data_IF_046115093197
#
_entry.id   IF_046115093197
#
_cell.length_a   1.000
_cell.length_b   1.000
_cell.length_c   1.000
_cell.angle_alpha   90.00
_cell.angle_beta   90.00
_cell.angle_gamma   90.00
#
_symmetry.space_group_name_H-M   'P 1'
#
loop_
_entity.id
_entity.type
_entity.pdbx_description
1 polymer ?
#
# COMPACT_ATOMS: atom_id res chain seq x y z
N UNK A 1 -5.24 -0.36 13.20
CA UNK A 1 -5.65 0.60 12.20
C UNK A 1 -7.15 0.56 11.92
N UNK A 2 -7.62 1.83 11.76
CA UNK A 2 -9.30 2.47 11.65
C UNK A 2 -9.93 1.29 10.42
N UNK A 3 -8.97 1.59 9.31
CA UNK A 3 -9.90 1.37 8.12
C UNK A 3 -8.86 -0.24 7.74
N UNK A 4 -9.54 -1.10 7.92
CA UNK A 4 -8.90 -2.50 7.63
C UNK A 4 -7.60 -2.40 6.67
N UNK A 5 -8.72 -2.22 5.05
CA UNK A 5 -8.27 -2.05 4.09
C UNK A 5 -8.50 -1.66 3.03
N UNK A 6 -8.29 -1.07 2.23
CA UNK A 6 -8.09 -0.49 0.68
C UNK A 6 -7.96 -1.07 -0.34
N UNK A 7 -8.76 -1.41 -1.30
CA UNK A 7 -8.38 -2.08 -2.53
C UNK A 7 -8.75 -1.29 -4.05
N UNK A 8 -8.44 -1.55 -4.57
CA UNK A 8 -8.25 -0.94 -6.49
C UNK A 8 -8.80 -2.45 -7.30
N UNK A 9 -10.22 -2.48 -8.20
CA UNK A 9 -10.88 -3.65 -8.67
C UNK A 9 -10.74 -2.79 -10.05
N UNK A 10 -10.22 -3.40 -10.91
CA UNK A 10 -10.45 -3.93 -12.53
C UNK A 10 -11.12 -4.42 -13.32
N UNK A 11 -12.13 -4.10 -13.91
CA UNK A 11 -12.93 -5.04 -14.74
C UNK A 11 -13.36 -4.56 -15.92
N UNK A 12 -13.56 -5.22 -17.43
CA UNK A 12 -14.36 -5.22 -18.57
C UNK A 12 -15.25 -6.36 -18.95
N UNK A 13 -16.58 -5.76 -18.84
CA UNK A 13 -17.66 -6.10 -18.94
C UNK A 13 -17.58 -7.74 -17.80
N UNK A 14 -17.12 -8.95 -18.70
CA UNK A 14 -17.15 -10.12 -17.30
C UNK A 14 -15.80 -10.31 -17.17
N UNK A 15 -14.85 -9.83 -17.81
CA UNK A 15 -13.07 -9.72 -17.45
C UNK A 15 -12.65 -8.89 -16.41
N UNK A 16 -12.06 -9.67 -15.25
CA UNK A 16 -11.19 -9.46 -14.44
C UNK A 16 -10.09 -8.61 -14.63
N UNK A 17 -9.66 -7.88 -14.99
CA UNK A 17 -8.46 -7.04 -15.65
C UNK A 17 -7.35 -7.60 -14.24
N UNK A 18 -6.56 -8.02 -13.86
CA UNK A 18 -6.16 -8.89 -13.20
C UNK A 18 -4.34 -8.04 -12.96
N UNK A 19 -3.87 -7.80 -14.16
CA UNK A 19 -2.29 -7.07 -14.40
C UNK A 19 -3.10 -5.57 -14.21
N UNK A 20 -4.17 -4.89 -14.03
CA UNK A 20 -4.25 -3.52 -13.61
C UNK A 20 -4.15 -3.41 -11.86
N UNK A 21 -5.23 -4.51 -11.33
CA UNK A 21 -4.90 -4.83 -10.24
C UNK A 21 -3.67 -5.20 -9.49
N UNK A 22 -2.37 -5.73 -10.18
CA UNK A 22 -1.40 -5.76 -9.93
C UNK A 22 -0.53 -4.40 -9.95
N UNK A 23 -0.82 -3.72 -10.86
CA UNK A 23 -0.14 -2.43 -11.13
C UNK A 23 -0.21 -1.54 -10.02
N UNK A 24 -1.31 -1.50 -9.62
CA UNK A 24 -1.99 -0.34 -8.93
C UNK A 24 -2.52 -0.99 -7.53
N UNK A 25 -1.55 -2.05 -7.06
CA UNK A 25 -1.82 -2.49 -5.94
C UNK A 25 -1.07 -2.13 -4.79
N UNK A 26 0.33 -1.42 -5.27
CA UNK A 26 1.11 -0.60 -4.09
C UNK A 26 0.19 0.63 -3.68
N UNK A 27 -0.33 1.44 -5.06
CA UNK A 27 -1.03 2.73 -4.52
C UNK A 27 -2.37 2.27 -4.11
N UNK A 28 -3.04 1.49 -3.80
CA UNK A 28 -3.99 1.25 -3.10
C UNK A 28 -3.23 0.89 -1.47
N UNK A 29 -2.20 0.18 -1.43
CA UNK A 29 -1.73 0.08 -0.15
C UNK A 29 -1.25 1.61 0.85
N UNK A 30 -1.03 2.50 -0.47
CA UNK A 30 -0.39 3.96 0.13
C UNK A 30 -1.68 4.48 0.66
N UNK A 31 -2.63 4.33 -0.14
CA UNK A 31 -3.93 4.98 0.24
C UNK A 31 -4.24 4.83 1.28
N UNK A 32 -4.14 3.42 1.62
CA UNK A 32 -4.47 2.71 3.07
C UNK A 32 -3.88 3.28 4.25
N UNK A 33 -2.58 3.49 3.90
CA UNK A 33 -1.95 3.85 5.42
C UNK A 33 -2.00 5.49 5.12
N UNK A 34 -2.24 6.20 4.25
CA UNK A 34 -2.55 7.38 4.51
C UNK A 34 -3.01 7.80 5.11
N UNK A 35 -4.56 7.11 4.34
CA UNK A 35 -6.22 6.98 5.47
C UNK A 35 -6.00 7.26 7.12
N UNK A 36 -5.55 5.65 6.97
CA UNK A 36 -4.96 5.75 8.54
C UNK A 36 -4.52 6.76 9.45
N UNK A 37 -3.52 7.07 8.63
CA UNK A 37 -2.77 8.31 9.31
C UNK A 37 -3.81 9.18 9.83
N UNK A 38 -5.21 9.94 9.32
CA UNK A 38 -5.58 10.76 9.38
C UNK A 38 -6.94 10.23 9.70
N UNK A 39 -7.60 9.22 9.62
CA UNK A 39 -9.25 9.14 9.77
C UNK A 39 -9.29 8.24 11.56
N UNK A 40 -10.05 9.53 11.81
CA UNK A 40 -10.50 9.39 13.39
C UNK A 40 -12.11 8.67 13.48
N UNK A 41 -12.78 8.54 12.28
CA UNK A 41 -14.05 7.65 12.56
C UNK A 41 -14.35 6.38 12.88
N UNK A 42 -15.46 5.79 12.97
CA UNK A 42 -16.05 4.45 13.04
C UNK A 42 -15.10 3.71 12.00
N UNK A 43 -14.55 2.56 12.48
CA UNK A 43 -14.07 0.97 12.27
C UNK A 43 -15.15 1.34 10.57
N UNK A 44 -14.38 1.05 9.35
CA UNK A 44 -14.53 0.74 8.43
C UNK A 44 -13.32 -0.79 8.17
N UNK A 45 -13.83 -2.23 7.33
CA UNK A 45 -13.83 -3.17 7.21
C UNK A 45 -12.75 -3.19 6.07
N UNK A 46 -14.15 -2.62 4.72
CA UNK A 46 -13.28 -2.35 3.42
C UNK A 46 -13.35 -1.48 2.94
N UNK A 47 -12.55 -1.13 2.09
CA UNK A 47 -12.88 -0.10 1.00
C UNK A 47 -12.32 -0.74 -0.50
N UNK A 48 -13.29 -0.38 -1.15
CA UNK A 48 -13.35 -1.44 -2.35
C UNK A 48 -13.52 0.10 -3.44
N UNK A 49 -12.41 -0.11 -4.25
CA UNK A 49 -12.98 1.07 -5.25
C UNK A 49 -12.52 0.52 -6.22
N UNK A 50 -13.71 0.75 -7.65
CA UNK A 50 -14.01 -0.37 -8.75
C UNK A 50 -14.12 0.47 -9.55
N UNK A 51 -13.01 0.38 -10.74
CA UNK A 51 -12.83 0.93 -11.83
C UNK A 51 -13.40 0.04 -12.89
N UNK A 52 -14.56 0.35 -13.61
CA UNK A 52 -15.30 -0.37 -14.37
C UNK A 52 -15.24 -0.23 -16.37
N UNK A 53 -15.26 -0.07 -17.02
CA UNK A 53 -15.32 0.27 -18.41
C UNK A 53 -16.33 0.21 -18.80
N UNK A 54 -17.16 1.15 -19.72
CA UNK A 54 -18.83 1.13 -20.31
C UNK A 54 -19.42 -0.31 -20.19
N UNK A 55 -18.70 -1.35 -21.16
CA UNK A 55 -18.94 -2.69 -21.14
C UNK A 55 -19.55 -3.23 -20.19
N UNK A 56 -19.13 -2.94 -18.41
CA UNK A 56 -19.84 -3.42 -17.40
C UNK A 56 -20.74 -2.98 -17.07
N UNK A 57 -20.88 -1.79 -17.61
CA UNK A 57 -22.18 -1.30 -17.37
C UNK A 57 -23.64 -1.67 -18.63
N UNK A 58 -22.90 -1.93 -19.32
CA UNK A 58 -23.87 -2.43 -20.55
C UNK A 58 -24.33 -3.63 -20.24
N UNK A 59 -23.50 -4.72 -19.64
CA UNK A 59 -23.14 -6.15 -19.59
C UNK A 59 -24.32 -6.14 -18.62
N UNK A 60 -23.92 -5.43 -16.77
CA UNK A 60 -24.71 -5.58 -15.65
C UNK A 60 -25.38 -4.18 -14.95
N UNK A 61 -26.72 -4.14 -16.18
CA UNK A 61 -27.38 -2.50 -15.92
C UNK A 61 -27.99 -2.49 -14.46
N UNK A 62 -28.21 -3.73 -13.87
CA UNK A 62 -27.51 -3.52 -12.00
C UNK A 62 -26.83 -3.09 -11.51
N UNK A 63 -25.11 -2.60 -11.94
CA UNK A 63 -24.45 -1.86 -11.41
C UNK A 63 -24.80 -0.46 -11.91
N UNK A 64 -25.12 0.47 -10.88
CA UNK A 64 -25.19 2.34 -11.05
C UNK A 64 -23.77 2.53 -11.50
N UNK A 65 -23.72 3.22 -12.77
CA UNK A 65 -22.02 3.88 -12.58
C UNK A 65 -21.93 5.04 -11.66
N UNK A 66 -20.88 5.27 -11.11
CA UNK A 66 -20.28 6.61 -10.42
C UNK A 66 -21.50 6.41 -9.77
N UNK A 67 -21.41 5.40 -8.83
CA UNK A 67 -22.29 5.24 -7.55
C UNK A 67 -21.91 4.42 -6.16
N UNK A 68 -22.07 5.05 -5.14
CA UNK A 68 -21.62 4.14 -3.83
C UNK A 68 -22.49 3.07 -3.13
N UNK A 69 -22.30 2.26 -3.26
CA UNK A 69 -22.55 1.07 -2.42
C UNK A 69 -22.51 0.87 -0.84
N UNK A 70 -23.12 0.60 -0.18
CA UNK A 70 -22.70 -0.06 1.40
C UNK A 70 -22.91 -1.80 1.79
N UNK A 71 -22.14 -2.35 2.09
CA UNK A 71 -22.85 -3.54 2.66
C UNK A 71 -21.85 -4.23 4.33
N UNK A 72 -22.74 -3.61 5.33
CA UNK A 72 -22.41 -3.36 6.08
C UNK A 72 -21.48 -2.80 6.57
N UNK A 73 -20.09 -2.99 7.05
CA UNK A 73 -18.71 -2.53 7.13
C UNK A 73 -18.07 -1.90 5.66
N UNK A 74 -18.41 -2.51 4.66
CA UNK A 74 -17.98 -2.75 3.75
C UNK A 74 -18.38 -1.46 2.39
N UNK A 75 -17.49 -0.26 2.55
CA UNK A 75 -17.32 0.58 1.35
C UNK A 75 -17.08 0.35 0.09
N UNK A 76 -18.22 0.58 -1.10
CA UNK A 76 -17.56 0.03 -2.05
C UNK A 76 -18.73 1.17 -3.37
N UNK A 77 -17.33 1.82 -3.88
CA UNK A 77 -17.64 2.75 -5.52
C UNK A 77 -17.66 2.08 -6.40
N UNK A 78 -18.57 2.02 -7.21
CA UNK A 78 -18.61 1.30 -8.59
C UNK A 78 -18.01 2.90 -9.62
N UNK A 79 -16.77 3.07 -9.76
CA UNK A 79 -16.06 4.00 -10.61
C UNK A 79 -16.22 3.41 -12.18
N UNK A 80 -15.68 4.38 -12.84
CA UNK A 80 -15.91 4.34 -14.43
C UNK A 80 -14.47 4.50 -14.63
N UNK A 81 -13.58 3.80 -15.82
CA UNK A 81 -12.47 4.39 -16.10
C UNK A 81 -12.49 3.86 -17.85
N UNK A 82 -11.54 4.90 -18.33
CA UNK A 82 -11.59 4.68 -20.07
C UNK A 82 -10.19 4.06 -19.91
N UNK A 83 -10.01 2.57 -20.81
CA UNK A 83 -8.91 1.54 -20.43
C UNK A 83 -8.16 1.79 -22.10
N UNK A 84 -8.69 2.62 -22.75
CA UNK A 84 -7.71 3.24 -24.05
C UNK A 84 -7.09 4.47 -23.86
N UNK A 85 -7.70 5.02 -23.26
CA UNK A 85 -7.13 6.26 -22.52
C UNK A 85 -5.76 6.10 -21.65
N UNK A 86 -6.26 5.16 -20.74
CA UNK A 86 -4.95 4.80 -19.61
C UNK A 86 -4.02 4.00 -20.19
N UNK A 87 -4.23 3.05 -21.60
CA UNK A 87 -3.04 2.56 -21.92
C UNK A 87 -2.21 3.81 -22.68
N UNK A 88 -2.80 4.69 -23.39
CA UNK A 88 -1.89 5.74 -24.16
C UNK A 88 -0.64 7.03 -22.80
N UNK A 89 -1.17 6.54 -21.67
CA UNK A 89 -0.29 7.19 -20.54
C UNK A 89 0.95 6.42 -20.55
N UNK A 90 1.50 7.12 -19.75
CA UNK A 90 3.12 6.64 -19.39
C UNK A 90 2.63 6.34 -17.89
N UNK A 91 3.57 5.65 -17.77
CA UNK A 91 3.35 4.96 -15.65
C UNK A 91 3.11 5.71 -14.41
N UNK A 92 3.76 7.47 -14.55
CA UNK A 92 3.56 8.09 -13.51
C UNK A 92 2.10 9.02 -14.23
N UNK A 93 1.60 9.02 -15.38
CA UNK A 93 0.20 9.34 -15.48
C UNK A 93 -0.29 8.50 -15.21
N UNK A 94 -0.31 7.58 -15.65
CA UNK A 94 -1.47 6.55 -15.46
C UNK A 94 -1.58 6.45 -13.43
N UNK A 95 -0.36 6.25 -12.96
CA UNK A 95 -0.98 6.56 -11.36
C UNK A 95 -1.51 7.42 -10.82
N UNK A 96 -0.86 8.88 -11.01
CA UNK A 96 -1.37 10.39 -11.41
C UNK A 96 -3.48 10.07 -11.50
N UNK A 97 -3.69 9.51 -13.20
CA UNK A 97 -4.99 9.07 -12.87
C UNK A 97 -5.77 8.60 -12.22
N UNK A 98 -5.49 7.36 -11.66
CA UNK A 98 -5.90 6.47 -10.77
C UNK A 98 -5.93 7.04 -9.43
N UNK A 99 -5.42 7.97 -9.04
CA UNK A 99 -5.12 8.65 -7.46
C UNK A 99 -6.42 9.32 -7.68
N UNK A 100 -6.23 10.13 -8.48
CA UNK A 100 -7.54 11.77 -8.66
C UNK A 100 -8.78 10.77 -8.90
N UNK A 101 -9.10 10.04 -9.73
CA UNK A 101 -10.13 9.15 -9.56
C UNK A 101 -11.01 8.57 -8.55
N UNK A 102 -9.62 7.90 -7.77
CA UNK A 102 -9.55 7.42 -6.10
C UNK A 102 -10.24 8.61 -5.12
N UNK A 103 -9.18 9.47 -5.47
CA UNK A 103 -9.44 10.88 -4.95
C UNK A 103 -10.98 11.46 -4.67
N UNK A 104 -11.60 11.29 -5.44
CA UNK A 104 -13.28 12.04 -6.26
C UNK A 104 -14.00 11.05 -5.76
N UNK A 105 -13.97 9.57 -5.72
CA UNK A 105 -14.97 8.72 -5.57
C UNK A 105 -15.07 8.69 -3.63
N UNK A 106 -13.83 8.63 -3.22
CA UNK A 106 -13.74 8.64 -1.83
C UNK A 106 -14.51 9.56 -1.47
N UNK A 107 -14.09 10.97 -1.71
CA UNK A 107 -14.91 12.39 -1.95
C UNK A 107 -16.62 11.95 -1.79
N UNK A 108 -16.77 11.77 -2.83
CA UNK A 108 -18.51 11.63 -2.99
C UNK A 108 -18.98 10.59 -1.86
N UNK A 109 -18.27 9.46 -2.03
CA UNK A 109 -18.50 8.51 -0.91
C UNK A 109 -18.58 9.07 0.78
N UNK A 110 -17.56 10.48 1.07
CA UNK A 110 -17.64 10.31 2.57
C UNK A 110 -18.56 11.71 2.42
N UNK A 111 -19.31 12.37 1.16
CA UNK A 111 -20.45 13.49 1.30
C UNK A 111 -21.06 12.42 1.07
N UNK A 112 -21.73 11.43 0.19
CA UNK A 112 -22.81 10.71 0.72
C UNK A 112 -23.48 10.22 2.08
N UNK A 113 -22.72 9.77 2.42
CA UNK A 113 -22.57 8.97 4.04
C UNK A 113 -22.46 9.91 5.11
N UNK A 114 -22.33 11.43 4.63
CA UNK A 114 -22.13 12.17 5.64
C UNK A 114 -21.36 11.96 6.81
N UNK A 115 -19.72 11.54 6.23
CA UNK A 115 -18.39 10.66 7.11
C UNK A 115 -17.46 12.08 6.76
N UNK A 116 -17.32 12.75 7.86
CA UNK A 116 -16.33 14.38 7.88
C UNK A 116 -15.29 13.73 8.38
N UNK A 117 -15.12 12.58 8.85
CA UNK A 117 -13.60 12.04 9.22
C UNK A 117 -13.29 11.58 8.13
N UNK A 118 -13.60 10.45 7.28
CA UNK A 118 -13.65 9.99 5.60
C UNK A 118 -12.98 11.27 4.80
N UNK A 119 -14.10 12.35 5.08
CA UNK A 119 -13.95 13.06 4.34
C UNK A 119 -12.40 13.75 4.10
N UNK A 120 -12.21 14.29 5.57
CA UNK A 120 -10.94 15.04 6.00
C UNK A 120 -9.28 13.86 5.37
N UNK A 121 -9.55 12.90 6.25
CA UNK A 121 -8.70 11.58 5.88
C UNK A 121 -8.38 11.45 4.02
N UNK A 122 -9.38 11.31 3.67
CA UNK A 122 -9.07 11.39 1.73
C UNK A 122 -8.68 12.80 1.26
N UNK A 123 -8.61 13.84 1.62
CA UNK A 123 -8.10 15.39 1.40
C UNK A 123 -6.87 14.98 2.15
N UNK A 124 -6.43 14.53 2.99
CA UNK A 124 -4.76 14.78 3.32
C UNK A 124 -4.41 13.90 2.67
N UNK A 125 -4.74 12.53 2.65
CA UNK A 125 -4.05 11.24 2.07
C UNK A 125 -3.91 11.83 0.24
N UNK A 126 -4.80 12.08 -0.46
CA UNK A 126 -4.41 12.91 -2.11
C UNK A 126 -3.44 13.62 -2.25
N UNK A 127 -3.54 14.81 -0.91
CA UNK A 127 -2.39 16.09 -0.59
C UNK A 127 -1.03 15.17 -0.79
N UNK A 128 -0.94 14.24 0.65
CA UNK A 128 0.13 13.42 1.03
C UNK A 128 0.67 12.69 0.14
N UNK A 129 -0.34 12.06 -0.59
CA UNK A 129 0.09 11.41 -1.83
C UNK A 129 1.21 11.87 -3.12
N UNK A 130 0.36 12.24 -3.25
CA UNK A 130 1.36 13.72 -4.79
C UNK A 130 2.36 14.21 -4.12
N UNK A 131 2.50 14.73 -2.78
CA UNK A 131 4.16 15.17 -2.29
C UNK A 131 4.59 13.78 -2.61
N UNK A 132 4.76 12.76 -2.49
CA UNK A 132 5.52 11.85 -2.37
C UNK A 132 5.65 10.88 -3.36
N UNK A 133 5.39 11.58 -4.50
CA UNK A 133 5.18 11.34 -5.97
C UNK A 133 4.22 9.83 -5.70
N UNK A 134 3.29 9.55 -5.04
CA UNK A 134 2.61 8.57 -5.38
C UNK A 134 3.68 6.93 -4.67
N UNK A 135 4.71 7.07 -4.31
CA UNK A 135 5.76 6.01 -4.01
C UNK A 135 5.47 5.56 -3.13
N UNK A 136 4.31 3.90 -3.11
CA UNK A 136 4.20 3.37 -1.91
C UNK A 136 5.04 2.76 -0.95
N UNK A 137 6.37 2.91 -0.88
CA UNK A 137 7.14 2.11 -0.28
C UNK A 137 7.40 2.86 1.33
N UNK A 138 6.99 1.76 2.22
CA UNK A 138 7.02 1.74 3.43
C UNK A 138 7.69 1.20 4.53
N UNK A 139 8.45 1.65 5.87
CA UNK A 139 8.68 0.98 6.40
C UNK A 139 7.70 -0.09 7.40
N UNK A 140 7.42 -1.36 7.63
CA UNK A 140 6.74 -2.17 8.31
C UNK A 140 7.14 -2.20 9.71
N UNK A 141 9.10 -2.53 10.11
CA UNK A 141 9.44 -2.59 11.26
C UNK A 141 10.56 -1.75 11.20
N UNK A 142 10.57 -1.19 12.38
CA UNK A 142 12.08 -0.04 13.02
C UNK A 142 12.45 -0.65 13.82
N UNK A 143 13.70 -0.53 14.50
CA UNK A 143 13.64 -0.27 15.47
C UNK A 143 15.42 0.65 15.98
N UNK A 144 15.50 1.82 16.87
CA UNK A 144 16.42 2.21 17.53
C UNK A 144 17.09 1.87 18.41
N UNK A 145 18.47 1.65 18.02
CA UNK A 145 19.72 0.94 18.95
C UNK A 145 20.91 2.18 19.11
N UNK A 146 21.98 1.39 20.11
CA UNK A 146 23.01 2.16 20.52
C UNK A 146 23.84 1.19 20.12
N UNK A 147 25.39 1.31 18.87
CA UNK A 147 26.01 0.28 19.92
C UNK A 147 27.29 1.14 19.66
N UNK A 148 28.17 0.77 20.64
CA UNK A 148 29.65 1.84 20.78
C UNK A 148 29.42 2.99 20.81
N UNK A 149 28.74 3.60 21.44
CA UNK A 149 28.15 4.49 21.67
C UNK A 149 27.76 5.65 20.43
N UNK A 150 27.54 5.03 19.24
CA UNK A 150 26.94 5.64 18.41
C UNK A 150 24.74 4.58 17.89
N UNK A 151 23.94 5.74 17.73
CA UNK A 151 22.99 5.36 17.38
C UNK A 151 22.31 4.93 15.92
N UNK A 152 21.87 3.55 15.87
CA UNK A 152 21.42 3.25 14.54
C UNK A 152 20.14 3.27 14.91
N UNK A 153 19.74 3.04 13.57
CA UNK A 153 18.13 2.89 13.47
C UNK A 153 17.88 1.62 12.47
N UNK A 154 17.54 0.30 11.98
CA UNK A 154 17.46 -0.82 12.00
C UNK A 154 16.01 -0.62 11.38
N UNK A 155 15.84 -0.85 9.90
CA UNK A 155 14.35 -0.76 9.28
C UNK A 155 14.92 -1.76 8.21
N UNK A 156 12.63 -2.57 8.22
CA UNK A 156 12.52 -3.08 7.36
C UNK A 156 11.49 -2.90 6.44
N UNK A 157 11.60 -2.33 4.74
CA UNK A 157 11.05 -2.15 4.31
C UNK A 157 9.94 -3.21 3.53
N UNK A 158 8.84 -2.30 2.98
CA UNK A 158 8.25 -2.96 1.76
C UNK A 158 7.98 -2.19 0.73
N UNK A 159 8.61 -2.61 -0.46
CA UNK A 159 9.15 -1.75 -1.34
C UNK A 159 7.82 -2.61 -2.69
N UNK A 160 7.34 -1.50 -3.95
CA UNK A 160 6.55 -1.72 -4.65
C UNK A 160 7.25 -1.25 -6.18
N UNK A 161 6.83 -2.20 -6.88
CA UNK A 161 7.13 -2.56 -8.35
C UNK A 161 6.22 -2.62 -9.17
N UNK A 162 5.94 -2.70 -10.62
CA UNK A 162 4.38 -2.55 -11.55
C UNK A 162 4.43 -3.91 -11.55
N UNK A 163 5.22 -4.84 -11.32
CA UNK A 163 4.56 -6.51 -11.19
C UNK A 163 5.32 -7.15 -10.33
N UNK A 164 5.68 -6.59 -9.04
CA UNK A 164 5.99 -7.00 -8.19
C UNK A 164 6.34 -6.59 -6.78
N UNK A 165 6.82 -6.75 -5.76
CA UNK A 165 7.05 -6.34 -4.36
C UNK A 165 7.95 -7.12 -3.90
N UNK A 166 9.40 -6.22 -3.11
CA UNK A 166 10.14 -6.63 -2.57
C UNK A 166 10.80 -6.14 -1.09
N UNK A 167 11.21 -7.09 -0.61
CA UNK A 167 11.25 -6.14 0.86
C UNK A 167 12.60 -5.99 1.16
N UNK A 168 13.33 -5.43 1.96
CA UNK A 168 14.65 -5.06 2.51
C UNK A 168 15.19 -4.16 3.63
N UNK A 169 16.35 -5.34 4.23
CA UNK A 169 16.84 -4.71 5.52
C UNK A 169 17.61 -3.16 5.03
N UNK A 170 17.53 -2.15 6.23
CA UNK A 170 17.75 -0.98 6.08
C UNK A 170 19.14 -0.88 7.23
N UNK A 171 20.54 -0.51 7.67
CA UNK A 171 20.82 0.11 8.49
C UNK A 171 21.10 1.18 8.28
N UNK A 172 20.76 2.83 9.38
CA UNK A 172 20.83 3.88 9.27
C UNK A 172 21.70 4.31 10.27
N UNK A 173 22.79 5.32 10.23
CA UNK A 173 23.52 6.64 10.86
C UNK A 173 23.28 7.46 10.28
N UNK A 174 22.49 8.32 11.23
CA UNK A 174 23.10 9.91 11.21
C UNK A 174 22.13 10.51 9.80
N UNK A 175 20.95 9.35 9.54
CA UNK A 175 20.08 9.38 8.70
C UNK A 175 20.58 9.25 7.44
N UNK A 176 21.86 8.18 7.11
CA UNK A 176 22.19 7.67 6.12
C UNK A 176 22.39 6.19 6.44
N UNK A 177 21.52 5.41 5.12
CA UNK A 177 21.89 3.85 4.36
C UNK A 177 23.47 3.69 4.82
N UNK A 178 23.61 2.90 5.55
CA UNK A 178 25.15 2.46 5.73
C UNK A 178 25.28 1.06 5.11
N UNK A 179 24.15 0.12 5.34
CA UNK A 179 23.80 -1.30 4.79
C UNK A 179 22.89 -1.59 4.56
N UNK A 180 22.35 -2.13 2.89
CA UNK A 180 21.15 -2.92 2.63
C UNK A 180 21.49 -4.02 2.05
N UNK A 181 20.08 -4.89 2.73
CA UNK A 181 20.15 -6.19 1.75
C UNK A 181 18.67 -6.60 1.82
N UNK A 182 18.31 -6.74 0.58
CA UNK A 182 17.54 -7.81 -0.20
C UNK A 182 17.07 -8.97 0.81
N UNK A 183 15.62 -8.70 0.87
CA UNK A 183 14.96 -10.22 1.99
C UNK A 183 14.35 -10.86 1.37
N UNK A 184 13.74 -10.80 0.70
CA UNK A 184 11.81 -11.48 0.03
C UNK A 184 11.91 -11.12 -1.54
N UNK A 185 11.17 -11.39 -2.23
CA UNK A 185 10.27 -10.56 -3.25
C UNK A 185 8.91 -11.65 -3.71
N UNK A 186 8.24 -11.27 -3.67
CA UNK A 186 6.66 -11.88 -4.12
C UNK A 186 5.98 -10.92 -5.79
N UNK A 187 5.21 -11.92 -6.37
CA UNK A 187 4.00 -10.81 -6.72
C UNK A 187 3.43 -10.15 -6.02
N UNK A 188 3.27 -8.44 -6.58
CA UNK A 188 2.40 -7.43 -5.93
C UNK A 188 1.01 -8.69 -5.93
N UNK A 189 0.11 -7.90 -4.70
CA UNK A 189 -1.07 -8.62 -4.40
C UNK A 189 -1.24 -9.53 -3.23
N UNK A 190 0.53 -10.02 -3.31
CA UNK A 190 0.06 -10.83 -2.04
C UNK A 190 -0.11 -10.37 -0.83
N UNK A 191 -1.29 -10.10 -0.39
CA UNK A 191 -1.66 -9.61 1.17
C UNK A 191 -0.85 -9.83 2.32
N UNK A 192 -0.29 -11.42 2.13
CA UNK A 192 0.64 -12.16 3.65
C UNK A 192 1.80 -10.92 3.77
N UNK A 193 2.55 -10.95 2.19
CA UNK A 193 4.03 -9.95 2.29
C UNK A 193 4.05 -9.29 2.93
N UNK A 194 2.84 -7.91 3.20
CA UNK A 194 2.75 -7.17 3.97
C UNK A 194 2.91 -7.21 5.59
N UNK A 195 2.38 -8.57 5.97
CA UNK A 195 2.41 -8.67 7.41
C UNK A 195 3.47 -9.73 7.82
N UNK A 196 4.33 -10.31 6.83
CA UNK A 196 5.35 -11.47 7.73
C UNK A 196 6.11 -11.00 8.16
N UNK A 197 7.05 -9.63 8.23
CA UNK A 197 7.98 -8.99 9.61
C UNK A 197 7.31 -9.13 10.66
N UNK A 198 7.17 -9.67 11.59
CA UNK A 198 6.76 -9.29 13.17
C UNK A 198 7.69 -8.81 14.21
N UNK A 199 8.99 -8.75 14.28
CA UNK A 199 9.74 -7.91 14.71
C UNK A 199 11.41 -7.84 14.46
N UNK A 200 11.74 -6.83 15.04
CA UNK A 200 13.97 -6.73 14.93
C UNK A 200 13.55 -6.72 16.24
N UNK A 201 15.25 -7.47 16.77
CA UNK A 201 15.58 -7.42 17.89
C UNK A 201 17.31 -7.70 17.73
N UNK A 202 18.09 -6.88 18.06
CA UNK A 202 19.89 -6.37 18.15
C UNK A 202 20.46 -7.27 19.74
N UNK A 203 20.79 -8.27 19.03
CA UNK A 203 21.63 -8.61 20.23
C UNK A 203 23.61 -8.48 20.28
N UNK A 204 24.45 -8.77 21.08
CA UNK A 204 25.72 -8.24 21.00
C UNK A 204 26.03 -8.37 18.96
N UNK A 205 26.19 -9.54 18.20
CA UNK A 205 26.43 -9.64 17.42
C UNK A 205 25.56 -9.85 16.22
N UNK A 206 24.59 -10.07 16.25
CA UNK A 206 23.45 -9.93 15.18
C UNK A 206 22.33 -8.77 15.23
N UNK A 207 22.22 -8.76 13.98
CA UNK A 207 20.19 -8.25 13.92
C UNK A 207 19.69 -8.76 13.61
N UNK A 208 18.10 -9.69 14.19
CA UNK A 208 17.40 -10.67 13.82
C UNK A 208 16.57 -10.01 13.50
N UNK A 209 15.85 -10.51 12.14
CA UNK A 209 14.25 -9.90 11.88
C UNK A 209 13.29 -11.43 12.10
N UNK A 210 12.76 -11.53 12.88
CA UNK A 210 11.33 -12.62 12.90
C UNK A 210 10.33 -12.27 12.11
N UNK A 211 9.80 -13.42 11.44
CA UNK A 211 8.23 -13.28 11.15
C UNK A 211 7.63 -15.20 11.62
N UNK A 212 6.22 -15.33 10.85
CA UNK A 212 6.01 -16.29 10.90
C UNK A 212 6.48 -17.78 10.78
N UNK A 213 6.72 -19.04 11.38
CA UNK A 213 7.63 -20.14 11.55
C UNK A 213 7.88 -20.93 10.26
N UNK A 214 6.47 -20.52 9.12
CA UNK A 214 6.33 -21.00 8.47
C UNK A 214 6.75 -20.81 7.02
N UNK A 215 7.63 -19.22 6.97
CA UNK A 215 8.48 -18.54 6.22
C UNK A 215 9.75 -19.06 6.47
N UNK A 216 10.17 -19.95 5.35
CA UNK A 216 11.35 -20.63 5.34
C UNK A 216 13.03 -19.54 5.65
N UNK A 217 12.91 -18.17 5.11
CA UNK A 217 13.93 -17.56 5.33
C UNK A 217 13.71 -16.50 6.52
N UNK A 218 13.21 -16.80 7.47
CA UNK A 218 12.78 -16.07 8.63
C UNK A 218 12.90 -17.28 9.59
N UNK A 219 13.64 -16.80 11.11
CA UNK A 219 14.04 -15.40 11.51
C UNK A 219 15.30 -15.36 10.79
N UNK A 220 15.95 -14.12 10.05
CA UNK A 220 16.48 -13.65 8.98
C UNK A 220 17.65 -13.09 10.12
N UNK A 221 19.10 -13.79 10.06
CA UNK A 221 20.11 -13.35 11.39
C UNK A 221 21.17 -12.17 10.25
N UNK A 222 21.61 -11.00 10.58
CA UNK A 222 22.37 -10.30 9.76
C UNK A 222 23.45 -9.93 11.04
N UNK A 223 25.09 -10.18 10.51
CA UNK A 223 25.59 -9.96 11.39
C UNK A 223 26.78 -8.72 11.18
N UNK A 224 26.98 -8.21 12.30
CA UNK A 224 27.18 -6.79 12.20
C UNK A 224 28.98 -6.95 11.85
N UNK A 225 29.56 -7.50 12.15
CA UNK A 225 30.44 -8.31 10.80
C UNK A 225 30.08 -8.06 8.66
N UNK A 226 29.19 -8.32 8.55
CA UNK A 226 28.59 -8.21 7.50
C UNK A 226 28.57 -6.36 7.29
N UNK A 227 28.02 -6.10 8.47
CA UNK A 227 27.21 -4.09 8.03
C UNK A 227 28.23 -3.64 7.98
N UNK A 228 29.69 -3.80 8.84
CA UNK A 228 30.53 -3.15 9.35
C UNK A 228 31.81 -3.27 8.52
N UNK A 229 32.02 -3.86 7.35
CA UNK A 229 32.95 -4.29 6.70
C UNK A 229 33.85 -2.77 6.21
N UNK A 230 34.90 -2.54 6.30
CA UNK A 230 35.87 -1.75 6.29
C UNK A 230 36.29 -1.44 4.47
#
# INVERSE_FOLDING_TARGET
MKIERTLFWFRDGHEKLLHLNEYFYGLSVLLNNLLNDKYEGKRIQFINIDFFTDKTYEIFPAIEKEKLSFFSQDLRYNGFFDEEDLYKMVSSEKKKYIWEKAYKYLIDAAEISSNLHLQEAVKYAYLEGLKRDLVADYITKSIDFEREGENYVASVWISFQEDKMYSKFTLEKDDHIIFEKNIAETKSGTEFFLEIYKKITVDKDFITIYGPKDVDHLPLKISFSEMFTV
#
